data_IF_949418524615
#
_entry.id   IF_949418524615
#
_cell.length_a   1.000
_cell.length_b   1.000
_cell.length_c   1.000
_cell.angle_alpha   90.00
_cell.angle_beta   90.00
_cell.angle_gamma   90.00
#
_symmetry.space_group_name_H-M   'P 1'
#
loop_
_entity.id
_entity.type
_entity.pdbx_description
1 polymer ?
#
# COMPACT_ATOMS: atom_id res chain seq x y z
N UNK A 1 9.83 14.74 -7.17
CA UNK A 1 8.33 14.62 -6.49
C UNK A 1 7.99 16.22 -5.55
N UNK A 2 7.27 16.85 -6.00
CA UNK A 2 6.88 17.78 -4.50
C UNK A 2 5.50 17.97 -4.54
N UNK A 3 5.23 18.60 -3.32
CA UNK A 3 3.68 18.15 -2.64
C UNK A 3 3.74 19.88 -2.17
N UNK A 4 2.70 20.41 -2.63
CA UNK A 4 2.50 21.82 -1.89
C UNK A 4 1.27 21.26 -1.04
N UNK A 5 1.00 21.94 0.22
CA UNK A 5 0.05 21.90 1.74
C UNK A 5 -0.06 23.37 2.14
N UNK A 6 -1.78 23.75 2.61
CA UNK A 6 -1.56 25.14 3.37
C UNK A 6 -1.53 24.64 4.46
N UNK A 7 -0.81 24.79 5.44
CA UNK A 7 -0.61 24.92 6.78
C UNK A 7 -0.85 26.43 7.58
N UNK A 8 -1.47 26.44 8.50
CA UNK A 8 -2.21 27.73 9.08
C UNK A 8 -1.99 29.44 8.34
N UNK A 9 -2.61 29.25 7.02
CA UNK A 9 -3.12 30.01 5.77
C UNK A 9 -1.72 29.99 5.46
N UNK A 10 -0.41 29.65 5.20
CA UNK A 10 0.49 29.73 4.73
C UNK A 10 0.96 28.41 3.52
N UNK A 11 1.52 28.40 1.70
CA UNK A 11 1.79 27.57 1.82
C UNK A 11 3.43 26.65 2.18
N UNK A 12 3.35 25.54 2.14
CA UNK A 12 4.59 24.59 2.63
C UNK A 12 4.39 23.50 1.50
N UNK A 13 5.82 23.95 0.49
CA UNK A 13 6.39 22.95 -0.31
C UNK A 13 7.15 21.96 0.22
N UNK A 14 6.74 20.34 0.50
CA UNK A 14 7.67 19.04 0.63
C UNK A 14 8.00 19.12 -0.69
N UNK A 15 9.71 18.87 -0.82
CA UNK A 15 10.13 18.52 -1.42
C UNK A 15 10.79 16.77 -1.13
N UNK A 16 10.76 15.97 -2.32
CA UNK A 16 11.73 14.47 -2.49
C UNK A 16 12.67 14.98 -2.73
N UNK A 17 13.84 14.87 -1.73
CA UNK A 17 14.94 14.91 -2.31
C UNK A 17 15.62 13.75 -2.32
N UNK A 18 17.40 13.28 -2.64
CA UNK A 18 17.93 12.52 -2.09
C UNK A 18 18.18 12.62 -0.37
N UNK A 19 18.17 10.96 0.22
CA UNK A 19 18.95 11.20 1.45
C UNK A 19 20.04 11.84 1.82
N UNK A 20 20.43 12.66 3.15
CA UNK A 20 22.35 13.00 3.36
C UNK A 20 22.84 11.68 3.85
N UNK A 21 22.26 11.22 4.74
CA UNK A 21 22.64 9.86 5.23
C UNK A 21 22.68 8.23 4.46
N UNK A 22 21.95 8.74 3.38
CA UNK A 22 21.95 7.21 2.43
C UNK A 22 21.57 7.68 1.06
N UNK A 23 22.35 7.72 0.12
CA UNK A 23 21.92 8.20 -1.60
C UNK A 23 20.90 7.02 -1.95
N UNK A 24 20.35 6.05 -1.33
CA UNK A 24 19.33 4.74 -1.58
C UNK A 24 18.16 5.06 -1.27
N UNK A 25 17.89 5.99 -0.29
CA UNK A 25 17.01 6.61 0.18
C UNK A 25 16.18 7.88 0.01
N UNK A 26 15.16 8.17 0.24
CA UNK A 26 14.35 9.47 -0.07
C UNK A 26 14.45 10.05 1.30
N UNK A 27 14.84 12.03 1.15
CA UNK A 27 15.39 12.51 2.32
C UNK A 27 14.23 13.45 1.98
N UNK A 28 13.22 14.05 2.71
CA UNK A 28 12.56 15.05 3.02
C UNK A 28 12.94 16.84 3.17
N UNK A 29 12.42 17.71 2.12
CA UNK A 29 13.07 18.65 2.38
C UNK A 29 11.16 19.38 2.25
N UNK A 30 11.39 20.33 3.63
CA UNK A 30 10.02 21.59 3.65
C UNK A 30 10.94 22.97 3.15
N UNK A 31 9.78 23.83 2.43
CA UNK A 31 10.24 25.11 2.18
C UNK A 31 8.55 25.95 2.28
N UNK A 32 8.76 27.06 3.42
CA UNK A 32 7.28 28.04 3.24
C UNK A 32 8.32 29.73 3.07
N UNK A 33 7.55 30.05 2.28
CA UNK A 33 8.50 31.52 2.09
C UNK A 33 10.02 31.59 1.58
N UNK A 34 10.82 32.48 2.41
CA UNK A 34 11.89 32.13 2.68
C UNK A 34 13.10 30.94 3.76
N UNK A 35 12.04 30.30 4.20
CA UNK A 35 12.36 29.38 5.34
C UNK A 35 12.69 27.74 5.04
N UNK A 36 13.56 27.33 4.97
CA UNK A 36 13.83 25.75 4.58
C UNK A 36 14.21 25.00 5.91
N UNK A 37 13.50 24.09 5.92
CA UNK A 37 14.04 22.84 6.74
C UNK A 37 15.55 21.94 6.61
N UNK A 38 16.28 21.34 7.18
CA UNK A 38 17.26 20.51 6.86
C UNK A 38 16.62 19.32 5.64
N UNK A 39 17.63 18.75 5.31
CA UNK A 39 16.80 17.31 4.76
C UNK A 39 16.74 16.51 5.89
N UNK A 40 15.37 15.97 5.81
CA UNK A 40 15.14 15.08 6.99
C UNK A 40 14.71 13.64 6.44
N UNK A 41 14.77 12.43 7.29
CA UNK A 41 14.36 11.17 6.62
C UNK A 41 12.92 10.83 6.89
N UNK A 42 11.79 11.85 7.46
CA UNK A 42 10.26 11.71 6.89
C UNK A 42 9.74 13.32 7.07
N UNK A 43 8.69 13.25 6.03
CA UNK A 43 7.93 14.02 5.70
C UNK A 43 7.44 15.05 7.27
N UNK A 44 7.23 14.00 7.77
CA UNK A 44 6.66 15.09 9.05
C UNK A 44 7.43 15.75 9.96
N UNK A 45 8.75 15.70 10.11
CA UNK A 45 10.54 15.96 10.89
C UNK A 45 10.39 17.44 9.85
N UNK A 46 10.75 17.12 8.51
CA UNK A 46 10.69 18.24 7.50
C UNK A 46 9.55 19.66 7.77
N UNK A 47 8.07 18.79 7.92
CA UNK A 47 7.37 19.95 8.03
C UNK A 47 7.84 20.79 9.29
N UNK A 48 7.85 20.19 10.11
CA UNK A 48 7.92 20.19 12.16
C UNK A 48 8.49 21.69 11.80
N UNK A 49 9.79 21.00 11.56
CA UNK A 49 11.48 21.68 11.28
C UNK A 49 11.00 23.24 10.70
N UNK A 50 10.32 23.48 9.84
CA UNK A 50 10.18 24.62 9.26
C UNK A 50 8.91 25.33 9.55
N UNK A 51 7.57 24.65 10.07
CA UNK A 51 7.01 25.06 11.05
C UNK A 51 7.08 25.52 12.21
N UNK A 52 8.38 25.10 13.01
CA UNK A 52 8.63 26.16 14.28
C UNK A 52 9.62 26.75 13.89
N UNK A 53 10.39 26.74 12.66
CA UNK A 53 11.19 27.94 12.32
C UNK A 53 10.17 29.53 11.83
N UNK A 54 9.39 29.38 11.84
CA UNK A 54 7.91 30.10 10.80
C UNK A 54 7.37 30.34 12.17
N UNK A 55 6.56 29.66 12.89
CA UNK A 55 5.55 30.44 13.99
C UNK A 55 6.01 29.95 15.51
N UNK A 56 7.28 29.19 15.81
CA UNK A 56 8.20 29.67 16.90
C UNK A 56 7.22 28.42 17.96
N UNK A 57 6.55 27.74 17.82
CA UNK A 57 5.89 26.57 18.29
C UNK A 57 6.27 25.27 17.96
N UNK A 58 5.97 24.08 18.79
CA UNK A 58 5.88 22.86 18.99
C UNK A 58 4.97 22.31 17.69
N UNK A 59 4.01 22.60 17.35
CA UNK A 59 2.82 21.76 16.64
C UNK A 59 3.68 20.97 15.79
N UNK A 60 2.99 19.85 15.43
CA UNK A 60 3.16 18.58 15.04
C UNK A 60 2.36 17.92 13.79
N UNK A 61 2.13 18.29 12.45
CA UNK A 61 1.83 17.71 11.70
C UNK A 61 1.77 16.52 10.81
N UNK A 62 0.98 15.30 10.71
CA UNK A 62 1.70 14.24 10.40
C UNK A 62 2.08 14.39 8.71
N UNK A 63 2.90 14.49 8.94
CA UNK A 63 3.69 14.32 6.96
C UNK A 63 3.11 13.49 5.93
N UNK A 64 2.42 12.12 6.85
CA UNK A 64 1.44 11.18 5.45
C UNK A 64 0.47 12.28 5.03
N UNK A 65 -0.46 12.60 6.11
CA UNK A 65 -1.45 13.43 5.92
C UNK A 65 -1.28 14.52 4.80
N UNK A 66 -0.14 15.36 5.34
CA UNK A 66 0.45 16.13 4.05
C UNK A 66 1.05 16.53 3.42
N UNK A 67 1.69 14.63 3.12
CA UNK A 67 1.81 14.19 1.37
C UNK A 67 0.44 14.07 0.63
N UNK A 68 -0.74 14.17 1.67
CA UNK A 68 -1.80 13.37 0.56
C UNK A 68 -1.94 12.21 0.24
N UNK A 69 -1.85 10.95 1.08
CA UNK A 69 -2.45 9.56 1.03
C UNK A 69 -3.33 9.26 0.58
N UNK A 70 -4.71 10.43 0.44
CA UNK A 70 -5.85 10.35 -0.21
C UNK A 70 -5.86 11.43 -1.18
N UNK A 71 -5.06 11.76 -1.99
CA UNK A 71 -5.08 12.88 -2.97
C UNK A 71 -4.93 11.94 -4.20
N UNK A 72 -5.72 11.74 -5.04
CA UNK A 72 -6.08 10.85 -6.33
C UNK A 72 -4.49 10.80 -7.44
N UNK A 73 -4.13 12.15 -7.26
CA UNK A 73 -3.08 12.19 -8.78
C UNK A 73 -2.03 11.95 -8.25
N UNK A 74 -1.50 12.20 -6.28
CA UNK A 74 -0.35 11.06 -6.04
C UNK A 74 -0.39 9.61 -5.51
N UNK A 75 -1.64 9.34 -5.03
CA UNK A 75 -1.72 7.94 -5.34
C UNK A 75 -1.85 7.26 -6.63
N UNK A 76 -2.56 8.10 -8.06
CA UNK A 76 -1.64 7.28 -9.16
C UNK A 76 -0.86 7.47 -9.60
N UNK A 77 0.68 8.24 -9.17
CA UNK A 77 1.65 8.60 -9.45
C UNK A 77 2.53 7.27 -8.70
N UNK A 78 2.03 7.27 -7.38
CA UNK A 78 2.66 6.07 -6.41
C UNK A 78 2.12 4.53 -6.84
N UNK A 79 1.22 4.62 -7.87
CA UNK A 79 1.18 3.12 -8.29
C UNK A 79 1.14 3.21 -10.15
N UNK A 80 1.84 3.97 -10.82
CA UNK A 80 1.80 4.26 -11.97
C UNK A 80 3.16 2.77 -12.46
N UNK A 81 4.19 2.78 -11.61
CA UNK A 81 5.16 1.79 -11.73
C UNK A 81 4.30 0.69 -10.60
N UNK A 82 3.72 0.58 -10.39
CA UNK A 82 3.81 -0.59 -9.57
C UNK A 82 2.45 -1.85 -10.62
N UNK A 83 3.36 -2.69 -10.71
CA UNK A 83 2.50 -4.02 -11.75
C UNK A 83 1.70 -4.33 -10.78
N UNK A 84 1.08 -4.46 -9.63
CA UNK A 84 0.15 -5.19 -8.74
C UNK A 84 0.13 -4.37 -7.13
N UNK A 85 -0.91 -3.97 -7.13
CA UNK A 85 -0.88 -3.27 -5.71
C UNK A 85 -2.31 -4.33 -4.92
N UNK A 86 -1.34 -5.44 -4.19
CA UNK A 86 -2.40 -6.24 -3.18
C UNK A 86 -3.13 -5.35 -2.08
N UNK A 87 -4.60 -6.29 -2.40
CA UNK A 87 -5.56 -5.73 -1.26
C UNK A 87 -5.77 -6.75 -0.43
N UNK A 88 -5.09 -5.92 1.10
CA UNK A 88 -5.15 -6.83 2.74
C UNK A 88 -6.46 -6.47 3.16
N UNK A 89 -7.11 -7.95 3.46
CA UNK A 89 -8.34 -7.66 3.75
C UNK A 89 -8.09 -8.56 5.49
N UNK A 90 -9.15 -8.01 6.59
CA UNK A 90 -8.76 -8.81 7.72
C UNK A 90 -10.28 -9.36 7.62
N UNK A 91 -10.41 -10.74 7.53
CA UNK A 91 -11.86 -11.47 7.66
C UNK A 91 -11.64 -12.26 8.73
N UNK A 92 -12.47 -12.17 10.07
CA UNK A 92 -12.74 -12.68 11.21
C UNK A 92 -10.86 -12.77 11.58
N UNK A 93 -10.28 -13.97 11.78
CA UNK A 93 -8.82 -14.08 12.08
C UNK A 93 -7.92 -14.26 11.10
N UNK A 94 -8.03 -13.91 9.87
CA UNK A 94 -7.74 -14.16 8.84
C UNK A 94 -7.28 -12.88 7.90
N UNK A 95 -5.95 -13.68 7.56
CA UNK A 95 -5.17 -11.72 6.99
C UNK A 95 -5.43 -12.46 5.67
N UNK A 96 -6.28 -12.08 4.86
CA UNK A 96 -6.27 -12.21 3.56
C UNK A 96 -5.91 -11.56 2.42
N UNK A 97 -5.22 -11.63 1.29
CA UNK A 97 -4.56 -11.07 0.20
C UNK A 97 -5.19 -11.10 -0.86
N UNK A 98 -5.73 -9.95 -1.36
CA UNK A 98 -5.78 -9.84 -2.74
C UNK A 98 -4.67 -9.83 -4.02
N UNK A 99 -4.12 -10.79 -4.58
CA UNK A 99 -2.49 -10.22 -5.23
C UNK A 99 -2.73 -10.03 -7.10
N UNK A 100 -4.66 -10.00 -7.16
CA UNK A 100 -5.32 -10.03 -8.94
C UNK A 100 -6.54 -10.11 -8.45
N UNK A 101 -6.97 -9.09 -8.89
CA UNK A 101 -8.61 -8.94 -9.32
C UNK A 101 -9.38 -9.88 -10.26
N UNK A 102 -8.14 -10.29 -11.30
CA UNK A 102 -8.89 -10.67 -12.87
C UNK A 102 -9.29 -9.74 -13.17
N UNK A 103 -10.01 -10.41 -14.15
CA UNK A 103 -11.30 -10.26 -15.16
C UNK A 103 -12.67 -9.81 -14.33
N UNK A 104 -13.58 -8.74 -14.85
CA UNK A 104 -14.92 -8.00 -13.90
C UNK A 104 -15.75 -8.58 -14.38
N UNK A 105 -17.12 -9.97 -14.41
CA UNK A 105 -18.06 -10.27 -14.87
C UNK A 105 -18.83 -10.15 -14.02
N UNK A 106 -20.29 -8.99 -13.93
CA UNK A 106 -20.81 -9.51 -12.91
C UNK A 106 -22.23 -10.65 -13.03
N UNK A 107 -22.09 -11.42 -13.40
CA UNK A 107 -22.97 -12.99 -13.79
C UNK A 107 -21.90 -14.15 -13.22
N UNK A 108 -20.45 -13.84 -13.25
CA UNK A 108 -19.65 -14.77 -12.46
C UNK A 108 -19.05 -14.34 -11.38
N UNK A 109 -19.12 -15.06 -9.87
CA UNK A 109 -18.44 -15.29 -8.85
C UNK A 109 -18.00 -13.71 -7.97
N UNK A 110 -19.63 -13.35 -7.60
CA UNK A 110 -19.97 -11.77 -7.06
C UNK A 110 -18.93 -10.98 -7.76
N UNK A 111 -18.99 -10.86 -8.96
CA UNK A 111 -18.45 -9.59 -9.88
C UNK A 111 -16.98 -10.01 -10.69
N UNK A 112 -16.59 -11.16 -10.04
CA UNK A 112 -14.78 -11.59 -10.22
C UNK A 112 -15.01 -12.87 -11.27
N UNK A 113 -14.14 -12.66 -12.00
CA UNK A 113 -13.60 -13.85 -12.81
C UNK A 113 -12.22 -14.08 -12.98
N UNK A 114 -12.07 -14.76 -14.22
CA UNK A 114 -10.61 -15.29 -14.89
C UNK A 114 -9.47 -14.61 -14.02
N UNK A 115 -8.47 -14.78 -13.40
CA UNK A 115 -7.48 -13.71 -13.29
C UNK A 115 -7.46 -13.45 -11.61
N UNK A 116 -8.52 -13.74 -11.01
CA UNK A 116 -8.71 -13.16 -9.69
C UNK A 116 -7.15 -14.38 -8.86
N UNK A 117 -6.86 -13.44 -8.49
CA UNK A 117 -6.21 -14.14 -6.79
C UNK A 117 -6.53 -13.69 -5.46
N UNK A 118 -6.44 -14.61 -4.74
CA UNK A 118 -6.07 -14.30 -3.18
C UNK A 118 -5.71 -15.31 -2.47
N UNK A 119 -5.17 -14.76 -1.42
CA UNK A 119 -4.66 -15.50 -0.40
C UNK A 119 -4.69 -15.45 1.43
N UNK A 120 -4.49 -16.69 2.19
CA UNK A 120 -4.58 -16.11 3.05
C UNK A 120 -3.53 -17.62 4.21
N UNK A 121 -2.96 -17.37 5.37
CA UNK A 121 -2.54 -18.12 6.17
C UNK A 121 -3.07 -18.41 7.30
N UNK A 122 -3.39 -20.29 7.58
CA UNK A 122 -4.16 -20.58 8.38
C UNK A 122 -2.85 -21.76 9.09
N UNK A 123 -3.48 -22.14 10.38
CA UNK A 123 -2.82 -22.98 10.94
C UNK A 123 -3.93 -24.39 10.87
N UNK A 124 -2.91 -25.48 10.06
CA UNK A 124 -3.83 -26.77 10.50
C UNK A 124 -2.98 -27.78 10.46
N UNK A 125 -3.33 -28.97 10.85
CA UNK A 125 -2.64 -29.61 11.48
C UNK A 125 -0.73 -29.61 11.77
N UNK A 126 -1.16 -28.76 13.22
CA UNK A 126 0.10 -28.20 13.72
C UNK A 126 1.05 -26.99 12.76
N UNK A 127 0.72 -27.09 12.16
CA UNK A 127 1.82 -26.50 10.74
C UNK A 127 0.91 -24.93 10.21
N UNK A 128 1.96 -24.03 9.60
CA UNK A 128 1.22 -22.85 8.88
C UNK A 128 1.26 -23.23 7.75
N UNK A 129 0.25 -23.05 7.25
CA UNK A 129 -0.26 -23.00 5.47
C UNK A 129 -0.13 -21.77 5.00
N UNK A 130 0.15 -21.75 3.50
CA UNK A 130 -0.87 -20.86 2.82
C UNK A 130 -1.68 -21.33 2.03
N UNK A 131 -3.02 -21.16 1.53
CA UNK A 131 -4.01 -21.15 0.58
C UNK A 131 -3.80 -19.91 0.17
N UNK A 132 -4.04 -20.31 -1.50
CA UNK A 132 -4.15 -19.56 -2.78
C UNK A 132 -5.33 -20.21 -3.34
N UNK A 133 -6.10 -19.06 -3.53
CA UNK A 133 -7.08 -19.06 -4.42
C UNK A 133 -7.21 -18.89 -5.91
N UNK A 134 -7.09 -19.31 -7.01
CA UNK A 134 -6.84 -18.72 -8.23
C UNK A 134 -8.34 -18.98 -9.33
N UNK A 135 -8.86 -18.08 -9.51
CA UNK A 135 -10.60 -18.18 -10.31
C UNK A 135 -9.28 -18.53 -11.77
N UNK A 136 -9.61 -19.48 -12.52
CA UNK A 136 -9.45 -19.57 -14.07
C UNK A 136 -10.71 -19.52 -14.88
N UNK A 137 -10.30 -19.76 -16.40
CA UNK A 137 -10.98 -19.57 -17.34
C UNK A 137 -12.55 -20.79 -17.11
N UNK A 138 -12.19 -21.86 -16.80
CA UNK A 138 -13.38 -22.88 -16.48
C UNK A 138 -13.05 -24.07 -15.38
N UNK A 139 -12.42 -23.21 -14.16
CA UNK A 139 -12.09 -23.60 -12.99
C UNK A 139 -11.74 -22.69 -11.52
N UNK A 140 -12.09 -23.31 -10.62
CA UNK A 140 -10.94 -22.77 -9.46
C UNK A 140 -10.19 -23.86 -9.07
N UNK A 141 -9.45 -22.97 -8.17
CA UNK A 141 -8.39 -23.89 -7.92
C UNK A 141 -7.78 -23.23 -6.67
N UNK A 142 -7.82 -24.33 -5.09
CA UNK A 142 -7.55 -23.77 -4.45
C UNK A 142 -5.82 -24.72 -3.76
N UNK A 143 -4.93 -23.74 -4.36
CA UNK A 143 -3.32 -24.56 -3.89
C UNK A 143 -3.58 -24.75 -2.11
N UNK A 144 -2.29 -25.10 -1.97
CA UNK A 144 -1.66 -25.43 -0.68
C UNK A 144 -0.25 -25.52 -0.10
N UNK A 145 0.43 -24.70 -0.22
CA UNK A 145 1.59 -24.41 0.55
C UNK A 145 1.74 -24.77 1.69
N UNK A 146 2.58 -25.12 2.53
CA UNK A 146 3.82 -25.95 3.72
C UNK A 146 5.06 -25.06 3.35
N UNK A 147 5.36 -24.31 3.87
CA UNK A 147 6.74 -23.77 4.30
C UNK A 147 7.54 -22.94 2.64
N UNK A 148 6.11 -22.50 1.94
CA UNK A 148 6.56 -22.47 0.47
C UNK A 148 6.58 -23.70 -0.73
N UNK A 149 6.36 -24.78 0.11
CA UNK A 149 6.33 -26.25 -0.92
C UNK A 149 4.73 -26.22 -1.16
N UNK A 150 4.55 -26.52 -2.29
CA UNK A 150 3.17 -27.06 -2.97
C UNK A 150 3.11 -28.01 -2.52
N UNK A 151 2.00 -28.56 -1.61
CA UNK A 151 1.30 -29.74 -0.89
C UNK A 151 0.45 -30.46 -1.38
N UNK A 152 -0.65 -29.66 -1.89
CA UNK A 152 -1.85 -30.22 -2.81
C UNK A 152 -2.66 -29.20 -3.41
N UNK A 153 -3.52 -29.13 -3.88
CA UNK A 153 -4.85 -28.59 -4.60
C UNK A 153 -5.75 -29.10 -4.84
N UNK A 154 -7.08 -28.69 -4.45
CA UNK A 154 -8.41 -29.12 -4.46
C UNK A 154 -9.31 -27.88 -6.01
N UNK A 155 -9.64 -28.62 -6.73
CA UNK A 155 -10.23 -27.84 -8.13
C UNK A 155 -11.55 -28.19 -7.89
N UNK A 156 -12.37 -27.20 -8.44
CA UNK A 156 -13.78 -26.87 -8.65
C UNK A 156 -14.43 -25.92 -9.84
N UNK A 157 -15.55 -25.99 -9.70
CA UNK A 157 -16.32 -25.27 -10.69
C UNK A 157 -16.78 -23.72 -10.57
N UNK A 158 -16.84 -23.41 -8.95
CA UNK A 158 -17.07 -22.36 -8.66
C UNK A 158 -15.93 -22.14 -7.22
N UNK A 159 -15.37 -21.19 -6.88
CA UNK A 159 -15.19 -20.95 -5.24
C UNK A 159 -15.79 -21.49 -3.88
N UNK A 160 -17.10 -21.75 -4.15
CA UNK A 160 -17.66 -22.63 -2.97
C UNK A 160 -17.45 -24.06 -3.07
N UNK A 161 -16.91 -24.53 -4.45
CA UNK A 161 -16.58 -25.83 -4.41
C UNK A 161 -15.09 -26.56 -4.22
N UNK A 162 -14.32 -25.24 -3.70
CA UNK A 162 -13.23 -25.66 -3.36
C UNK A 162 -12.24 -25.44 -1.81
#
# INVERSE_FOLDING_TARGET
MVIECDLNNLSFIISVVQSVQNPLKSGFQCTCNTIKSNVESNPSAAIKTCYRKIFGTKTEYSGQAVMGFENEIIIQQLIDDVEFFPIFLQIENFNVIISSIGNLDENKFYGVSTGFVSSFTARYRSAQHLFVLKIEENQCNLEIYLESQYTNQIIGQTPDDV
#
